data_IF_842184953577
#
_entry.id   IF_842184953577
#
_cell.length_a   1.000
_cell.length_b   1.000
_cell.length_c   1.000
_cell.angle_alpha   90.00
_cell.angle_beta   90.00
_cell.angle_gamma   90.00
#
_symmetry.space_group_name_H-M   'P 1'
#
loop_
_entity.id
_entity.type
_entity.pdbx_description
1 polymer ?
#
# COMPACT_ATOMS: atom_id res chain seq x y z
N UNK A 1 1.43 7.27 -9.62
CA UNK A 1 1.76 6.37 -8.52
C UNK A 1 3.04 6.83 -7.28
N UNK A 2 3.08 8.55 -8.11
CA UNK A 2 3.86 8.75 -6.99
C UNK A 2 3.94 8.47 -5.46
N UNK A 3 2.42 9.28 -5.33
CA UNK A 3 1.90 8.97 -3.78
C UNK A 3 1.97 7.57 -3.16
N UNK A 4 1.59 6.63 -3.92
CA UNK A 4 1.68 5.48 -3.52
C UNK A 4 3.07 4.93 -2.80
N UNK A 5 3.94 5.62 -3.75
CA UNK A 5 5.46 5.06 -3.90
C UNK A 5 6.17 5.48 -2.63
N UNK A 6 6.10 6.96 -2.18
CA UNK A 6 5.96 7.56 -0.98
C UNK A 6 5.57 6.63 0.15
N UNK A 7 4.22 7.11 0.25
CA UNK A 7 3.56 6.32 1.15
C UNK A 7 4.27 4.84 1.68
N UNK A 8 4.28 4.04 0.88
CA UNK A 8 4.97 2.73 1.29
C UNK A 8 6.54 2.57 1.27
N UNK A 9 6.92 3.59 0.72
CA UNK A 9 8.60 4.06 0.78
C UNK A 9 9.05 4.27 2.50
N UNK A 10 7.86 4.94 3.03
CA UNK A 10 7.85 5.63 4.68
C UNK A 10 7.37 4.59 5.45
N UNK A 11 6.35 3.85 5.20
CA UNK A 11 5.94 2.93 5.77
C UNK A 11 6.83 1.51 5.88
N UNK A 12 7.34 1.37 5.17
CA UNK A 12 8.59 0.50 4.93
C UNK A 12 10.06 0.96 5.82
N UNK A 13 10.10 2.68 6.07
CA UNK A 13 11.41 2.74 6.82
C UNK A 13 10.76 2.81 8.31
N UNK A 14 9.58 3.37 8.46
CA UNK A 14 8.79 3.24 9.99
C UNK A 14 8.94 1.87 10.65
N UNK A 15 8.02 0.69 9.92
CA UNK A 15 8.34 -0.74 9.90
C UNK A 15 9.61 -0.98 10.66
N UNK A 16 10.71 -0.50 9.69
CA UNK A 16 12.36 -1.00 9.85
C UNK A 16 12.69 -0.37 11.44
N UNK A 17 12.35 0.85 11.93
CA UNK A 17 12.52 1.50 12.75
C UNK A 17 11.86 1.00 13.71
N UNK A 18 11.02 0.24 14.14
CA UNK A 18 9.86 -0.22 15.00
C UNK A 18 10.58 -0.87 16.05
N UNK A 19 11.06 -0.52 17.22
CA UNK A 19 11.56 -1.72 18.07
C UNK A 19 11.06 -2.71 18.74
N UNK A 20 9.83 -2.87 18.83
CA UNK A 20 9.39 -3.66 19.35
C UNK A 20 9.16 -4.98 18.42
N UNK A 21 8.93 -6.34 18.68
CA UNK A 21 8.84 -7.66 17.79
C UNK A 21 7.60 -7.30 17.61
N UNK A 22 7.09 -7.69 16.48
CA UNK A 22 5.82 -7.79 15.81
C UNK A 22 5.64 -9.64 15.34
N UNK A 23 4.85 -10.17 15.83
CA UNK A 23 4.66 -11.98 15.14
C UNK A 23 4.44 -11.50 13.66
N UNK A 24 3.77 -10.84 13.06
CA UNK A 24 3.80 -10.80 11.73
C UNK A 24 4.29 -9.70 10.97
N UNK A 25 5.63 -9.55 11.65
CA UNK A 25 6.77 -8.02 10.77
C UNK A 25 6.79 -9.00 9.42
N UNK A 26 7.63 -10.27 9.19
CA UNK A 26 7.99 -10.73 8.03
C UNK A 26 6.58 -10.65 6.95
N UNK A 27 5.64 -11.01 7.60
CA UNK A 27 4.36 -10.65 6.48
C UNK A 27 4.21 -9.16 5.59
N UNK A 28 4.46 -8.25 6.92
CA UNK A 28 4.22 -6.75 6.47
C UNK A 28 5.35 -6.31 5.47
N UNK A 29 6.64 -6.57 6.15
CA UNK A 29 7.71 -6.56 5.10
C UNK A 29 7.59 -6.79 3.54
N UNK A 30 7.00 -8.62 3.56
CA UNK A 30 6.74 -8.99 2.17
C UNK A 30 5.93 -8.44 1.29
N UNK A 31 4.66 -8.07 1.56
CA UNK A 31 3.94 -7.39 1.43
C UNK A 31 4.01 -6.06 1.12
N UNK A 32 4.61 -4.48 1.95
CA UNK A 32 5.34 -3.78 1.57
C UNK A 32 6.27 -3.70 0.45
N UNK A 33 7.12 -4.94 0.44
CA UNK A 33 8.18 -4.84 -0.69
C UNK A 33 7.20 -5.73 -2.17
N UNK A 34 5.80 -6.24 -2.10
CA UNK A 34 5.34 -6.74 -3.25
C UNK A 34 4.91 -5.50 -3.91
N UNK A 35 3.83 -4.26 -3.01
CA UNK A 35 3.92 -2.95 -2.99
C UNK A 35 4.86 -2.00 -4.22
N UNK A 36 6.35 -2.33 -3.43
CA UNK A 36 7.05 -1.83 -3.77
C UNK A 36 7.23 -1.83 -4.86
N UNK A 37 7.20 -3.15 -5.24
CA UNK A 37 7.82 -3.85 -6.60
C UNK A 37 6.46 -3.33 -7.89
N UNK A 38 5.15 -3.44 -7.51
CA UNK A 38 4.21 -3.19 -8.15
C UNK A 38 4.27 -1.76 -8.43
N UNK A 39 5.03 -0.75 -7.46
CA UNK A 39 4.90 0.68 -8.31
C UNK A 39 5.97 1.36 -9.58
N UNK A 40 6.91 0.00 -9.50
CA UNK A 40 8.15 -0.06 -10.43
C UNK A 40 7.92 -0.87 -11.54
N UNK A 41 7.23 -1.24 -11.48
CA UNK A 41 6.86 -2.80 -12.32
C UNK A 41 6.00 -2.54 -13.68
N UNK A 42 5.42 -1.17 -14.08
CA UNK A 42 3.93 -0.71 -14.52
C UNK A 42 3.05 -0.16 -14.12
N UNK A 43 1.72 -0.51 -14.87
CA UNK A 43 0.50 0.08 -14.22
C UNK A 43 0.26 -1.49 -13.43
N UNK A 44 0.19 -1.35 -11.84
CA UNK A 44 -0.84 -2.52 -11.25
C UNK A 44 -1.75 -2.89 -11.24
N UNK A 45 -2.34 -4.22 -11.36
CA UNK A 45 -3.67 -4.67 -10.45
C UNK A 45 -4.39 -3.95 -9.44
N UNK A 46 -5.36 -3.30 -9.61
CA UNK A 46 -6.14 -2.83 -8.72
C UNK A 46 -6.48 -3.88 -7.43
N UNK A 47 -7.20 -4.99 -7.76
CA UNK A 47 -7.55 -6.31 -6.51
C UNK A 47 -6.00 -6.58 -6.10
N UNK A 48 -4.99 -6.97 -6.87
CA UNK A 48 -3.73 -7.31 -5.96
C UNK A 48 -3.32 -5.92 -5.44
N UNK A 49 -3.00 -4.94 -5.36
CA UNK A 49 -3.15 -3.40 -4.57
C UNK A 49 -3.80 -4.15 -2.94
N UNK A 50 -4.99 -4.34 -3.70
CA UNK A 50 -5.54 -4.18 -2.84
C UNK A 50 -5.84 -5.38 -1.74
N UNK A 51 -5.34 -6.28 -2.21
CA UNK A 51 -4.83 -7.51 -1.63
C UNK A 51 -3.86 -7.70 -0.65
N UNK A 52 -2.50 -6.67 -0.91
CA UNK A 52 -1.24 -6.37 -0.64
C UNK A 52 -1.89 -5.79 0.87
N UNK A 53 -2.75 -4.45 0.28
CA UNK A 53 -3.30 -3.89 1.94
C UNK A 53 -3.60 -4.67 2.19
N UNK A 54 -4.89 -5.44 2.01
CA UNK A 54 -5.63 -6.22 3.46
C UNK A 54 -4.85 -7.05 4.53
N UNK A 55 -3.51 -7.70 3.80
CA UNK A 55 -2.77 -8.46 4.24
C UNK A 55 -1.51 -7.22 5.28
N UNK A 56 -1.75 -6.36 5.30
CA UNK A 56 -0.59 -5.28 5.46
C UNK A 56 -1.25 -5.13 6.59
N UNK A 57 -2.34 -4.85 6.59
CA UNK A 57 -3.93 -4.41 7.69
C UNK A 57 -3.70 -5.40 8.47
N UNK A 58 -3.68 -6.65 8.01
CA UNK A 58 -4.24 -7.82 9.46
C UNK A 58 -2.86 -7.69 9.69
N UNK A 59 -1.87 -7.81 9.15
CA UNK A 59 -0.44 -7.70 10.38
C UNK A 59 0.39 -6.17 11.19
N UNK A 60 -0.21 -5.02 10.64
CA UNK A 60 -0.14 -4.31 11.58
C UNK A 60 -0.59 -3.46 12.28
N UNK A 61 -1.97 -3.32 11.58
CA UNK A 61 -3.44 -2.72 11.45
C UNK A 61 -3.80 -2.27 13.10
N UNK A 62 -3.50 -3.06 13.90
CA UNK A 62 -3.47 -2.86 15.14
C UNK A 62 -2.46 -1.96 16.12
N UNK A 63 -0.95 -1.84 14.99
CA UNK A 63 0.13 -1.11 15.93
C UNK A 63 0.04 0.57 15.77
N UNK A 64 -0.54 0.91 16.54
CA UNK A 64 -0.50 2.36 16.94
C UNK A 64 0.41 3.12 16.15
N UNK A 65 1.93 2.93 16.21
CA UNK A 65 3.01 3.89 15.99
C UNK A 65 2.68 3.84 14.35
N UNK A 66 2.16 2.48 13.70
CA UNK A 66 2.37 2.50 12.00
C UNK A 66 1.19 2.96 11.50
N UNK A 67 -0.26 3.24 12.32
CA UNK A 67 -1.69 2.91 11.62
C UNK A 67 -1.71 4.20 10.69
N UNK A 68 -0.76 5.14 11.06
CA UNK A 68 -0.61 6.42 9.96
C UNK A 68 -0.41 6.23 8.72
N UNK A 69 0.62 5.55 9.01
CA UNK A 69 1.82 5.47 7.66
C UNK A 69 0.74 3.90 6.66
N UNK A 70 -0.10 3.56 7.78
CA UNK A 70 -0.63 2.34 7.26
C UNK A 70 -2.15 3.18 6.70
N UNK A 71 -2.79 4.06 6.88
CA UNK A 71 -3.81 5.32 6.46
C UNK A 71 -3.24 5.63 5.44
N UNK A 72 -1.86 5.71 4.94
CA UNK A 72 -1.51 6.82 3.94
C UNK A 72 -1.50 5.95 2.91
N UNK A 73 -1.18 4.42 2.69
CA UNK A 73 -0.67 3.51 1.97
C UNK A 73 -2.31 3.08 1.27
N UNK A 74 -2.95 2.96 2.23
CA UNK A 74 -4.53 3.00 1.64
C UNK A 74 -5.37 3.94 1.04
N UNK A 75 -4.87 5.37 1.45
CA UNK A 75 -5.67 6.29 0.93
C UNK A 75 -4.84 6.13 -0.62
N UNK A 76 -3.52 5.94 -0.72
CA UNK A 76 -2.93 6.19 -2.01
C UNK A 76 -3.44 4.95 -3.17
N UNK A 77 -3.34 3.76 -2.09
CA UNK A 77 -4.36 3.08 -3.01
C UNK A 77 -5.63 3.17 -3.60
N UNK A 78 -6.52 3.88 -3.14
CA UNK A 78 -8.05 4.32 -3.16
C UNK A 78 -7.59 5.31 -4.15
N UNK A 79 -6.86 6.26 -4.37
CA UNK A 79 -6.45 7.36 -5.03
C UNK A 79 -6.31 6.50 -6.34
N UNK A 80 -5.55 5.43 -6.17
CA UNK A 80 -5.14 5.32 -7.33
C UNK A 80 -5.99 4.02 -8.07
N UNK A 81 -7.15 3.63 -7.54
CA UNK A 81 -8.28 3.10 -8.05
C UNK A 81 -9.15 4.04 -8.85
N UNK A 82 -8.96 4.94 -7.99
CA UNK A 82 -10.70 6.25 -8.51
C UNK A 82 -9.58 6.50 -9.87
N UNK A 83 -8.38 6.82 -9.97
CA UNK A 83 -7.91 7.53 -11.08
C UNK A 83 -8.06 6.52 -12.48
N UNK A 84 -7.58 5.16 -11.74
CA UNK A 84 -7.99 4.07 -13.09
C UNK A 84 -9.49 4.35 -13.16
N UNK A 85 -10.61 3.78 -12.92
CA UNK A 85 -11.83 4.25 -12.98
C UNK A 85 -12.70 5.10 -13.44
N UNK A 86 -12.15 6.30 -13.12
CA UNK A 86 -11.86 7.65 -13.87
C UNK A 86 -11.52 7.54 -15.36
N UNK A 87 -10.39 7.17 -15.82
CA UNK A 87 -10.01 7.23 -17.03
C UNK A 87 -10.44 6.11 -17.77
N UNK A 88 -10.86 5.47 -17.27
CA UNK A 88 -12.11 4.16 -18.04
C UNK A 88 -13.20 4.64 -18.25
N UNK A 89 -13.83 5.34 -17.46
CA UNK A 89 -15.23 5.70 -17.44
C UNK A 89 -15.36 7.12 -18.51
N UNK A 90 -14.00 7.78 -18.11
CA UNK A 90 -13.67 8.90 -19.32
C UNK A 90 -13.98 8.14 -20.68
N UNK A 91 -12.68 7.55 -21.11
CA UNK A 91 -13.12 6.87 -21.99
C UNK A 91 -14.40 6.04 -22.63
N UNK A 92 -15.03 5.89 -21.91
CA UNK A 92 -16.06 5.09 -22.33
C UNK A 92 -17.47 6.41 -22.75
N UNK A 93 -17.41 7.20 -21.45
CA UNK A 93 -18.25 8.33 -22.00
C UNK A 93 -17.68 9.29 -23.16
N UNK A 94 -16.60 9.27 -23.64
CA UNK A 94 -16.20 9.99 -24.75
C UNK A 94 -16.68 9.39 -25.78
#
# INVERSE_FOLDING_TARGET
MTELRVAVSRLRRQLAAYPAELPDRPIAEEELAALAAMTVGGVPETDRLHRSLLLLAGAIGSVSALAQGLTRVRAAVELFGERRRGAMDGGASG
#
